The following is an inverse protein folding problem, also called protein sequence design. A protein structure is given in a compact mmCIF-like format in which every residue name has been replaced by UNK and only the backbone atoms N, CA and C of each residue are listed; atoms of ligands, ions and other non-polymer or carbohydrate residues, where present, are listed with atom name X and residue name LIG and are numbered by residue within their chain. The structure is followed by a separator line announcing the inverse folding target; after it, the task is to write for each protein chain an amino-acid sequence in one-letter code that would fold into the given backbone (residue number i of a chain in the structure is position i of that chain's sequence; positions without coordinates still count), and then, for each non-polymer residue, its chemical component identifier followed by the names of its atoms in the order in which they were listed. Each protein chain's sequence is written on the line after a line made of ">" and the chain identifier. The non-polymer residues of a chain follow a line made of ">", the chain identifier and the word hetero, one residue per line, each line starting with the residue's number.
data_IF_153563589538
#
_entry.id   IF_153563589538
#
_cell.length_a   1.000
_cell.length_b   1.000
_cell.length_c   1.000
_cell.angle_alpha   90.00
_cell.angle_beta   90.00
_cell.angle_gamma   90.00
#
_symmetry.space_group_name_H-M   'P 1'
#
loop_
_entity.id
_entity.type
_entity.pdbx_description
1 polymer ?
#
# COMPACT_ATOMS: atom_id res chain seq x y z
N UNK A 1 11.22 -11.90 -4.44
CA UNK A 1 10.39 -11.13 -4.11
C UNK A 1 10.08 -9.64 -4.74
N UNK A 2 9.50 -9.00 -5.24
CA UNK A 2 8.85 -8.35 -5.42
C UNK A 2 8.84 -6.81 -4.69
N UNK A 3 9.08 -5.42 -4.70
CA UNK A 3 8.49 -4.13 -4.43
C UNK A 3 7.14 -3.96 -4.39
N UNK A 4 6.76 -3.60 -3.51
CA UNK A 4 5.18 -3.28 -3.23
C UNK A 4 4.86 -1.82 -3.27
N UNK A 5 4.48 -0.68 -3.74
CA UNK A 5 4.40 0.92 -3.16
C UNK A 5 5.48 1.61 -3.50
N UNK A 6 5.89 2.80 -3.07
CA UNK A 6 5.84 2.93 -1.96
C UNK A 6 4.46 3.60 -1.39
N UNK A 7 4.19 4.23 -0.17
CA UNK A 7 3.13 4.98 0.12
C UNK A 7 4.06 6.22 0.23
N UNK A 8 3.87 7.40 0.07
CA UNK A 8 4.21 9.03 -0.05
C UNK A 8 5.75 8.63 -1.40
N UNK A 9 5.75 10.34 -1.29
CA UNK A 9 6.67 10.46 -2.58
C UNK A 9 8.42 10.59 -2.68
N UNK A 10 8.86 9.71 -3.56
CA UNK A 10 10.27 9.81 -3.37
C UNK A 10 11.03 10.06 -3.81
N UNK A 11 10.74 11.47 -3.84
CA UNK A 11 11.98 12.67 -4.11
C UNK A 11 12.96 13.33 -3.00
N UNK A 12 12.78 12.69 -2.42
CA UNK A 12 13.84 12.84 -1.33
C UNK A 12 14.87 12.15 -2.16
N UNK A 13 16.56 12.00 -2.40
CA UNK A 13 16.99 11.18 -2.77
C UNK A 13 18.07 10.03 -2.00
N UNK A 14 18.35 10.87 -0.62
CA UNK A 14 19.15 10.56 0.54
C UNK A 14 18.24 10.07 1.72
N UNK A 15 18.62 9.56 2.13
CA UNK A 15 17.75 8.50 3.47
C UNK A 15 17.25 7.66 3.02
N UNK A 16 17.37 6.68 2.17
CA UNK A 16 16.81 5.53 1.72
C UNK A 16 17.54 4.42 2.71
N UNK A 17 16.19 3.40 3.17
CA UNK A 17 16.68 2.20 4.08
C UNK A 17 15.85 0.89 3.39
N UNK A 18 16.54 -0.21 3.64
CA UNK A 18 16.30 -1.22 2.78
C UNK A 18 16.11 -2.45 3.55
N UNK A 19 15.47 -2.97 4.50
CA UNK A 19 15.49 -3.71 5.64
C UNK A 19 14.53 -5.82 4.92
N UNK A 20 15.05 -5.68 3.19
CA UNK A 20 14.95 -7.29 2.64
C UNK A 20 15.33 -8.11 3.06
N UNK A 21 14.58 -9.25 3.38
CA UNK A 21 14.51 -10.38 3.91
C UNK A 21 14.27 -10.42 5.45
N UNK A 22 13.96 -9.38 6.05
CA UNK A 22 13.74 -9.60 7.52
C UNK A 22 12.18 -10.11 7.75
N UNK A 23 11.89 -11.01 7.49
CA UNK A 23 10.20 -11.10 7.68
C UNK A 23 9.83 -11.63 8.69
N UNK A 24 10.59 -11.64 10.16
CA UNK A 24 9.97 -11.64 11.13
C UNK A 24 10.18 -10.97 12.20
N UNK A 25 9.01 -10.04 11.70
CA UNK A 25 9.37 -8.80 13.25
C UNK A 25 8.50 -9.45 13.98
N UNK A 26 9.22 -8.57 15.46
CA UNK A 26 8.57 -8.81 16.72
C UNK A 26 7.60 -7.67 17.41
N UNK A 27 8.91 -6.36 16.91
CA UNK A 27 8.11 -5.14 17.77
C UNK A 27 8.42 -4.10 16.31
N UNK A 28 7.71 -3.19 16.29
CA UNK A 28 8.24 -1.71 15.43
C UNK A 28 8.36 -0.76 16.95
N UNK A 29 8.93 0.05 16.82
CA UNK A 29 9.13 1.28 17.26
C UNK A 29 9.14 2.49 16.29
N UNK A 30 8.23 3.23 16.58
CA UNK A 30 7.93 4.46 15.92
C UNK A 30 7.86 6.15 16.66
N UNK A 31 8.47 6.79 16.20
CA UNK A 31 8.66 8.34 16.80
C UNK A 31 8.05 9.32 16.16
N UNK A 32 7.43 9.67 16.60
CA UNK A 32 6.41 11.08 15.71
C UNK A 32 6.40 12.54 16.68
N UNK A 33 6.23 13.29 16.06
CA UNK A 33 5.46 14.81 16.14
C UNK A 33 4.30 14.77 15.90
N UNK A 34 3.46 15.72 16.15
CA UNK A 34 1.60 15.75 15.88
C UNK A 34 1.47 15.77 14.48
N UNK A 35 2.73 16.06 13.50
CA UNK A 35 2.56 16.52 12.16
C UNK A 35 3.27 14.98 11.17
N UNK A 36 4.11 14.24 12.11
CA UNK A 36 5.29 13.54 10.58
C UNK A 36 5.28 12.68 11.51
N UNK A 37 6.06 11.59 10.64
CA UNK A 37 6.90 10.46 11.85
C UNK A 37 8.47 11.10 11.44
N UNK A 38 9.11 10.71 12.74
CA UNK A 38 10.33 11.21 12.80
C UNK A 38 11.22 9.62 12.73
N UNK A 39 10.85 8.46 13.26
CA UNK A 39 11.89 7.75 13.05
C UNK A 39 11.09 6.44 13.08
N UNK A 40 11.48 5.24 12.19
CA UNK A 40 11.12 3.93 12.09
C UNK A 40 12.14 2.63 12.88
N UNK A 41 12.03 2.10 13.56
CA UNK A 41 13.01 0.81 13.89
C UNK A 41 12.36 -0.31 13.85
N UNK A 42 12.75 -1.44 13.61
CA UNK A 42 12.35 -2.90 13.69
C UNK A 42 13.21 -3.81 14.86
N UNK A 43 12.32 -4.49 15.68
CA UNK A 43 12.85 -5.60 16.54
C UNK A 43 12.53 -7.30 15.32
N UNK A 44 13.58 -7.69 15.17
CA UNK A 44 13.05 -9.30 14.39
C UNK A 44 13.43 -10.09 15.72
N UNK A 45 12.96 -12.06 15.26
CA UNK A 45 13.18 -12.80 15.58
C UNK A 45 13.79 -13.31 14.51
N UNK A 46 15.22 -13.45 14.90
CA UNK A 46 16.76 -14.32 13.87
C UNK A 46 17.04 -15.64 14.81
N UNK A 47 16.52 -16.87 14.29
CA UNK A 47 16.78 -18.10 15.12
C UNK A 47 17.06 -18.34 16.70
N UNK A 48 15.68 -17.89 16.79
CA UNK A 48 15.25 -17.43 18.42
C UNK A 48 16.35 -16.57 19.46
N UNK A 49 16.69 -15.36 18.19
CA UNK A 49 16.94 -14.64 19.11
C UNK A 49 16.48 -13.44 18.58
N UNK A 50 16.56 -11.98 19.52
CA UNK A 50 16.10 -10.90 19.07
C UNK A 50 17.64 -10.08 18.82
N UNK A 51 16.98 -9.40 17.58
CA UNK A 51 17.73 -8.58 16.83
C UNK A 51 17.09 -6.84 16.35
N UNK A 52 17.87 -5.90 17.05
CA UNK A 52 17.11 -4.59 16.44
C UNK A 52 17.67 -4.23 15.40
N UNK A 53 17.24 -3.87 14.56
CA UNK A 53 17.81 -2.98 13.28
C UNK A 53 18.10 -1.78 13.73
N UNK A 54 18.82 -0.87 12.57
CA UNK A 54 19.44 0.78 12.42
C UNK A 54 17.95 1.64 12.75
N UNK A 55 18.28 2.54 13.62
CA UNK A 55 17.03 3.37 13.48
C UNK A 55 17.04 4.23 12.28
N UNK A 56 16.13 4.34 11.60
CA UNK A 56 15.74 4.81 10.41
C UNK A 56 15.10 6.24 10.71
N UNK A 57 15.72 7.14 10.50
CA UNK A 57 15.08 8.60 10.23
C UNK A 57 15.92 9.91 11.49
N UNK A 58 15.11 10.36 12.39
CA UNK A 58 15.43 11.05 13.60
C UNK A 58 15.19 10.85 15.06
N UNK A 59 16.19 10.52 15.89
CA UNK A 59 15.64 9.86 17.32
C UNK A 59 15.22 11.49 17.76
N UNK A 60 14.93 12.36 17.42
CA UNK A 60 14.11 13.51 18.06
C UNK A 60 12.41 13.49 17.39
N UNK A 61 11.89 13.00 17.96
CA UNK A 61 10.13 13.18 17.93
C UNK A 61 9.34 13.55 19.38
N UNK A 62 8.54 13.55 19.73
CA UNK A 62 7.93 14.16 20.48
C UNK A 62 7.09 12.88 21.42
N UNK A 63 6.41 12.03 20.88
CA UNK A 63 5.63 11.10 20.83
C UNK A 63 6.48 9.86 20.50
N UNK A 64 6.07 9.08 20.98
CA UNK A 64 6.80 7.33 21.27
C UNK A 64 5.93 6.20 21.33
N UNK A 65 5.74 5.04 19.93
CA UNK A 65 4.90 4.23 20.23
C UNK A 65 5.83 2.91 20.02
N UNK A 66 5.44 2.10 20.30
CA UNK A 66 5.76 0.54 20.64
C UNK A 66 4.90 -0.51 20.11
N UNK A 67 4.63 -1.22 18.70
CA UNK A 67 4.02 -1.67 18.12
C UNK A 67 4.61 -3.05 18.54
N UNK A 68 3.73 -4.09 19.11
CA UNK A 68 4.20 -5.34 19.57
C UNK A 68 3.06 -6.20 18.74
N UNK A 69 4.01 -7.30 17.85
CA UNK A 69 3.42 -8.31 16.90
C UNK A 69 3.36 -9.61 17.93
N UNK A 70 2.04 -10.24 17.83
CA UNK A 70 2.08 -11.81 18.67
C UNK A 70 3.15 -12.72 17.45
N UNK A 71 3.22 -13.80 18.06
CA UNK A 71 4.40 -14.64 17.21
C UNK A 71 3.60 -15.34 16.27
N UNK A 72 1.68 -15.22 15.97
CA UNK A 72 1.59 -15.89 14.65
C UNK A 72 0.99 -14.91 13.86
N UNK A 73 1.42 -13.04 14.32
CA UNK A 73 0.94 -11.84 13.89
C UNK A 73 1.66 -11.46 12.74
N UNK A 74 1.35 -10.94 11.42
CA UNK A 74 2.48 -10.73 10.43
C UNK A 74 1.81 -9.46 9.92
N UNK A 75 2.67 -8.72 9.19
CA UNK A 75 2.25 -7.32 8.23
C UNK A 75 1.52 -7.97 7.26
N UNK A 76 0.47 -7.34 6.50
CA UNK A 76 -0.43 -7.99 5.83
C UNK A 76 -0.48 -6.87 4.47
N UNK A 77 -0.47 -5.82 5.02
CA UNK A 77 -0.33 -4.36 4.40
C UNK A 77 -0.27 -3.38 5.11
N UNK A 78 0.25 -1.93 4.56
CA UNK A 78 0.28 -0.42 4.94
C UNK A 78 -0.95 0.15 4.65
N UNK A 79 -1.25 1.21 5.04
CA UNK A 79 -2.08 2.41 4.64
C UNK A 79 -1.33 3.53 5.67
N UNK A 80 -1.97 4.41 4.54
CA UNK A 80 -1.10 5.93 4.97
C UNK A 80 -1.52 7.40 4.37
N UNK A 81 -1.48 8.30 4.75
CA UNK A 81 -1.94 9.24 4.20
C UNK A 81 -0.26 9.98 3.71
N UNK A 82 -0.18 10.82 2.24
CA UNK A 82 0.89 11.63 2.25
C UNK A 82 0.68 12.81 2.24
N UNK A 83 1.32 13.86 2.34
CA UNK A 83 0.89 15.04 2.13
C UNK A 83 2.08 16.05 2.53
N UNK A 84 2.28 16.81 1.29
CA UNK A 84 3.85 18.12 1.03
C UNK A 84 4.71 16.68 1.39
N UNK A 85 4.95 15.60 0.22
CA UNK A 85 6.29 15.11 0.23
C UNK A 85 6.62 14.37 2.01
N UNK A 86 5.62 13.82 2.59
CA UNK A 86 6.01 12.79 3.64
C UNK A 86 4.41 12.31 3.58
N UNK A 87 4.68 11.22 4.96
CA UNK A 87 3.87 10.63 5.59
C UNK A 87 3.41 10.95 6.97
N UNK A 88 2.22 11.21 6.90
CA UNK A 88 1.31 12.34 7.82
C UNK A 88 0.71 11.49 9.30
N UNK A 89 0.09 10.10 8.23
CA UNK A 89 -0.83 9.00 9.23
C UNK A 89 -0.01 7.56 8.28
N UNK A 90 0.33 6.70 9.31
CA UNK A 90 0.50 5.51 8.95
C UNK A 90 -0.19 4.23 9.91
N UNK A 91 -0.23 3.11 9.26
CA UNK A 91 -1.33 2.36 9.80
C UNK A 91 -0.43 1.10 9.34
N UNK A 92 0.07 0.36 10.29
CA UNK A 92 0.47 -1.30 10.06
C UNK A 92 -0.58 -2.33 10.09
N UNK A 93 -0.81 -3.12 8.61
CA UNK A 93 -1.60 -3.79 8.43
C UNK A 93 -1.41 -5.55 9.23
N UNK A 94 -1.52 -5.84 9.59
CA UNK A 94 -1.23 -7.34 10.11
C UNK A 94 -2.95 -8.92 9.60
N UNK A 95 -2.75 -9.53 9.74
CA UNK A 95 -3.62 -10.54 9.83
C UNK A 95 -4.58 -11.02 11.19
N UNK A 96 -4.20 -9.98 11.92
CA UNK A 96 -5.20 -9.65 13.43
C UNK A 96 -5.76 -8.79 13.18
N UNK A 97 -4.72 -7.24 13.24
CA UNK A 97 -5.85 -6.13 13.79
C UNK A 97 -4.61 -5.00 12.71
N UNK A 98 -5.42 -4.25 12.79
CA UNK A 98 -4.32 -2.63 12.24
C UNK A 98 -3.44 -1.77 13.79
N UNK A 99 -2.79 -1.45 13.82
CA UNK A 99 -1.41 -0.99 14.48
C UNK A 99 -1.70 1.00 13.91
N UNK A 100 -2.10 1.67 14.80
CA UNK A 100 -2.07 3.02 14.35
C UNK A 100 -3.79 3.32 14.01
N UNK A 101 -3.89 4.52 13.23
CA UNK A 101 -2.65 5.29 12.66
C UNK A 101 -1.96 5.73 13.48
N UNK A 102 -0.81 6.39 13.80
CA UNK A 102 0.20 6.98 13.93
C UNK A 102 0.45 8.22 13.46
N UNK A 103 0.96 9.27 14.28
CA UNK A 103 0.57 10.74 14.23
C UNK A 103 -0.53 11.36 14.68
N UNK A 104 -0.69 12.40 15.33
CA UNK A 104 -1.99 12.88 15.66
C UNK A 104 -2.45 13.87 15.07
N UNK A 105 -1.99 14.40 13.97
CA UNK A 105 -3.18 15.70 12.95
C UNK A 105 -2.89 14.92 11.84
N UNK A 106 -3.99 14.14 10.89
CA UNK A 106 -4.43 13.83 9.49
C UNK A 106 -4.31 15.18 9.02
N UNK A 107 -4.28 15.16 8.12
CA UNK A 107 -4.41 16.00 6.98
C UNK A 107 -5.49 15.00 6.08
N UNK A 108 -6.36 16.06 5.77
CA UNK A 108 -7.84 15.26 4.95
C UNK A 108 -7.13 15.01 3.08
N UNK A 109 -6.44 14.60 3.07
CA UNK A 109 -5.60 14.22 1.34
C UNK A 109 -6.00 12.37 1.64
N UNK A 110 -5.94 12.25 -0.13
CA UNK A 110 -6.50 10.61 -0.56
C UNK A 110 -5.89 9.55 0.25
N UNK A 111 -6.14 9.08 0.87
CA UNK A 111 -5.37 7.37 1.95
C UNK A 111 -5.11 6.91 0.76
N UNK A 112 -3.41 6.13 0.72
CA UNK A 112 -3.06 5.16 0.33
C UNK A 112 -3.06 3.79 1.06
N UNK A 113 -3.21 2.61 0.17
CA UNK A 113 -2.90 1.48 0.71
C UNK A 113 -2.32 0.64 0.12
N UNK A 114 -1.36 -0.02 0.44
CA UNK A 114 -1.10 -1.65 0.05
C UNK A 114 -1.81 -2.75 0.81
N UNK A 115 -2.30 -3.17 -0.03
CA UNK A 115 -2.65 -4.62 0.41
C UNK A 115 -2.70 -5.44 -0.99
N UNK A 116 -1.93 -6.19 -0.86
CA UNK A 116 -1.55 -7.73 -2.01
C UNK A 116 -2.11 -8.98 -1.54
N UNK A 117 -2.82 -9.04 -0.57
CA UNK A 117 -3.61 -10.28 -0.14
C UNK A 117 -2.57 -11.44 0.34
N UNK A 118 -1.42 -10.71 1.11
CA UNK A 118 -0.89 -11.39 1.99
C UNK A 118 -1.63 -12.59 2.98
N UNK A 119 -1.52 -14.28 2.50
CA UNK A 119 -2.29 -14.96 3.31
C UNK A 119 -1.16 -15.75 4.33
N UNK A 120 0.06 -16.02 3.97
CA UNK A 120 1.10 -16.38 4.67
C UNK A 120 2.41 -15.54 5.27
N UNK A 121 3.10 -16.16 6.32
CA UNK A 121 3.79 -15.01 6.85
C UNK A 121 5.52 -15.16 6.31
N UNK A 122 5.10 -16.28 5.66
CA UNK A 122 6.23 -16.51 4.52
C UNK A 122 6.49 -15.73 3.04
N UNK A 123 5.13 -15.30 2.73
CA UNK A 123 4.77 -13.94 1.50
C UNK A 123 5.48 -12.26 2.06
N UNK A 124 5.23 -12.16 3.32
CA UNK A 124 6.19 -10.94 3.73
C UNK A 124 7.76 -10.74 3.76
N UNK A 125 8.39 -10.46 2.64
CA UNK A 125 9.64 -10.33 2.46
C UNK A 125 10.45 -9.13 3.20
N UNK A 126 10.02 -8.07 4.16
CA UNK A 126 10.31 -7.21 4.41
C UNK A 126 9.92 -5.35 3.99
N UNK A 127 10.85 -4.87 4.83
CA UNK A 127 9.73 -3.34 4.74
C UNK A 127 11.37 -2.61 3.81
N UNK A 128 10.96 -1.50 2.52
CA UNK A 128 12.04 -0.24 2.57
C UNK A 128 11.36 1.04 2.80
N UNK A 129 11.86 2.50 2.22
CA UNK A 129 11.51 3.66 2.37
C UNK A 129 12.52 4.51 2.48
N UNK A 130 12.40 5.79 2.77
CA UNK A 130 13.18 6.73 2.81
C UNK A 130 12.41 7.69 3.98
N UNK A 131 13.73 8.16 4.46
CA UNK A 131 13.52 9.40 5.29
C UNK A 131 14.16 11.08 4.42
N UNK A 132 13.29 11.94 4.25
CA UNK A 132 13.79 13.35 4.02
C UNK A 132 15.20 13.86 5.14
N UNK A 133 16.37 13.88 4.44
CA UNK A 133 17.47 14.19 5.73
C UNK A 133 17.05 15.74 6.29
N UNK A 134 16.62 16.70 4.89
CA UNK A 134 15.63 17.73 5.12
C UNK A 134 14.78 17.77 6.12
N UNK A 135 14.87 18.01 7.40
CA UNK A 135 13.67 17.95 9.03
C UNK A 135 13.46 16.73 9.05
N UNK A 136 14.10 15.51 8.86
CA UNK A 136 14.30 14.19 8.76
C UNK A 136 12.67 13.74 9.45
N UNK A 137 11.62 13.30 8.45
CA UNK A 137 10.73 13.31 8.35
C UNK A 137 10.53 12.12 7.41
N UNK A 138 9.77 10.59 8.00
CA UNK A 138 9.18 9.67 6.74
C UNK A 138 8.94 9.96 5.75
N UNK A 139 8.96 10.18 4.44
CA UNK A 139 9.34 10.16 3.03
C UNK A 139 7.98 9.23 2.50
N UNK A 140 8.93 7.95 2.36
CA UNK A 140 8.15 7.28 2.03
C UNK A 140 8.24 5.66 2.49
N UNK A 141 6.94 4.62 2.14
CA UNK A 141 7.67 3.24 2.91
C UNK A 141 6.74 2.46 1.86
N UNK A 142 7.18 1.27 2.03
CA UNK A 142 6.69 -0.10 1.24
C UNK A 142 7.46 -1.11 1.62
N UNK A 143 6.71 -2.35 1.13
CA UNK A 143 6.84 -3.84 1.30
C UNK A 143 7.58 -4.61 0.23
N UNK A 144 8.43 -5.19 0.50
CA UNK A 144 8.65 -6.57 -0.05
C UNK A 144 7.85 -7.58 0.14
N UNK A 145 7.26 -8.53 -0.83
CA UNK A 145 6.45 -9.43 -1.38
C UNK A 145 7.37 -10.67 -1.93
N UNK A 146 7.42 -11.60 -1.10
CA UNK A 146 7.49 -12.85 -1.83
C UNK A 146 6.74 -13.96 -2.76
N UNK A 147 6.71 -14.08 -4.27
CA UNK A 147 5.63 -15.06 -4.43
C UNK A 147 5.39 -16.24 -3.90
N UNK A 148 4.22 -16.76 -3.88
CA UNK A 148 3.94 -17.96 -3.22
C UNK A 148 4.82 -19.10 -3.86
N UNK A 149 5.67 -19.74 -3.19
CA UNK A 149 5.78 -20.96 -3.38
C UNK A 149 4.72 -21.92 -3.72
N UNK A 150 4.35 -22.11 -4.75
CA UNK A 150 3.30 -23.22 -5.06
C UNK A 150 4.20 -24.57 -4.92
N UNK A 151 4.48 -25.01 -3.90
CA UNK A 151 4.98 -26.07 -3.26
C UNK A 151 3.97 -27.11 -4.39
N UNK A 152 4.41 -27.00 -6.13
CA UNK A 152 3.92 -27.98 -6.82
C UNK A 152 3.44 -29.33 -6.53
N UNK A 153 2.85 -29.88 -5.59
CA UNK A 153 2.05 -30.96 -5.86
C UNK A 153 0.73 -30.83 -6.52
N UNK A 154 1.50 -31.12 -8.25
CA UNK A 154 0.75 -31.19 -9.16
C UNK A 154 -0.46 -31.93 -8.81
N UNK A 155 -2.07 -31.22 -9.39
CA UNK A 155 -2.65 -32.55 -9.61
C UNK A 155 -2.30 -33.87 -10.19
N UNK A 156 -2.51 -34.84 -9.84
CA UNK A 156 -2.23 -35.88 -10.32
C UNK A 156 -3.22 -35.90 -11.44
N UNK A 157 -2.64 -36.31 -12.37
CA UNK A 157 -3.16 -36.83 -13.77
C UNK A 157 -4.10 -37.96 -13.54
N UNK A 158 -5.13 -37.65 -12.81
CA UNK A 158 -5.97 -39.26 -13.46
C UNK A 158 -6.08 -39.20 -14.32
N UNK A 159 -5.51 -40.36 -15.43
CA UNK A 159 -6.34 -40.71 -16.38
C UNK A 159 -6.99 -41.40 -16.74
N UNK A 160 -7.74 -40.37 -17.88
CA UNK A 160 -9.01 -40.49 -17.74
C UNK A 160 -9.30 -41.76 -18.73
N UNK A 161 -10.62 -42.68 -19.06
CA UNK A 161 -11.14 -43.92 -19.53
C UNK A 161 -10.98 -43.85 -21.12
N UNK A 162 -10.11 -44.06 -21.63
CA UNK A 162 -10.65 -44.34 -22.99
C UNK A 162 -11.77 -44.63 -23.09
N UNK A 163 -12.57 -43.78 -23.68
CA UNK A 163 -13.81 -43.91 -24.74
C UNK A 163 -13.25 -43.38 -25.92
N UNK A 164 -13.39 -44.66 -26.87
CA UNK A 164 -13.72 -44.32 -28.42
C UNK A 164 -14.28 -43.68 -28.90
N UNK A 165 -14.31 -42.46 -29.77
CA UNK A 165 -15.05 -42.59 -30.88
C UNK A 165 -14.24 -42.38 -32.39
N UNK A 166 -15.40 -42.68 -33.20
CA UNK A 166 -15.60 -43.05 -34.40
C UNK A 166 -16.10 -41.84 -35.06
N UNK A 167 -15.73 -41.14 -35.84
CA UNK A 167 -16.00 -40.47 -37.28
C UNK A 167 -17.56 -40.04 -37.30
N UNK A 168 -17.20 -38.37 -37.92
CA UNK A 168 -17.70 -37.77 -38.72
C UNK A 168 -17.69 -36.06 -38.89
N UNK A 169 -17.30 -35.87 -39.84
CA UNK A 169 -16.67 -34.39 -40.44
C UNK A 169 -17.96 -33.93 -41.05
N UNK A 170 -18.69 -32.55 -40.49
CA UNK A 170 -19.47 -31.78 -40.86
C UNK A 170 -18.94 -29.99 -40.51
N UNK A 171 -19.04 -29.07 -41.42
CA UNK A 171 -18.66 -27.99 -41.71
C UNK A 171 -20.06 -27.30 -41.40
N UNK A 172 -20.53 -26.12 -40.59
CA UNK A 172 -21.70 -25.50 -40.27
C UNK A 172 -21.04 -24.31 -39.92
N UNK A 173 -21.37 -22.90 -40.52
CA UNK A 173 -21.71 -21.71 -41.02
C UNK A 173 -21.38 -20.90 -39.64
N UNK A 174 -21.06 -19.43 -39.14
CA UNK A 174 -20.85 -18.77 -38.36
C UNK A 174 -22.49 -17.82 -38.95
N UNK A 175 -23.62 -18.07 -37.79
CA UNK A 175 -24.72 -17.19 -37.86
C UNK A 175 -24.41 -16.39 -36.18
N UNK A 176 -24.83 -15.08 -36.78
CA UNK A 176 -24.85 -14.10 -35.57
C UNK A 176 -26.04 -14.30 -34.80
N UNK A 177 -26.35 -14.00 -33.22
CA UNK A 177 -27.65 -14.22 -32.67
C UNK A 177 -27.92 -12.73 -32.63
N UNK A 178 -29.45 -12.57 -33.16
CA UNK A 178 -30.57 -11.33 -33.32
C UNK A 178 -30.71 -11.41 -31.98
N UNK A 179 -30.97 -9.97 -31.90
CA UNK A 179 -31.33 -9.70 -30.12
C UNK A 179 -33.02 -9.74 -29.74
N UNK A 180 -33.28 -9.63 -28.85
CA UNK A 180 -34.67 -9.54 -28.07
C UNK A 180 -34.56 -10.46 -26.62
N UNK A 181 -34.32 -9.53 -25.28
CA UNK A 181 -35.23 -8.60 -24.65
C UNK A 181 -34.92 -7.57 -24.17
N UNK A 182 -35.93 -6.85 -23.71
CA UNK A 182 -35.76 -5.51 -23.03
C UNK A 182 -35.49 -5.42 -21.90
N UNK A 183 -34.54 -5.14 -21.31
CA UNK A 183 -34.35 -4.27 -19.96
C UNK A 183 -34.07 -2.46 -20.23
N UNK A 184 -35.02 -1.65 -19.28
CA UNK A 184 -34.27 -0.05 -19.73
C UNK A 184 -33.16 0.09 -19.51
N UNK A 185 -32.05 0.39 -20.36
CA UNK A 185 -30.86 0.74 -20.22
C UNK A 185 -31.29 2.59 -19.18
N UNK A 186 -31.17 2.52 -17.84
CA UNK A 186 -30.63 4.10 -17.54
C UNK A 186 -29.70 4.76 -18.22
N UNK A 187 -30.24 5.83 -19.05
CA UNK A 187 -28.74 6.85 -19.44
C UNK A 187 -28.22 7.04 -18.02
N UNK A 188 -26.81 6.90 -18.30
CA UNK A 188 -25.69 7.36 -17.79
C UNK A 188 -25.44 9.12 -17.96
N UNK A 189 -26.41 9.74 -16.65
CA UNK A 189 -25.77 10.78 -16.48
C UNK A 189 -24.54 11.45 -16.67
N UNK A 190 -24.39 12.06 -17.80
CA UNK A 190 -22.35 12.73 -17.46
C UNK A 190 -22.34 13.62 -16.48
N UNK A 191 -22.21 13.44 -15.12
CA UNK A 191 -22.03 14.23 -14.80
C UNK A 191 -20.82 15.28 -15.10
N UNK A 192 -20.37 16.71 -15.29
CA UNK A 192 -19.69 17.03 -16.03
C UNK A 192 -18.62 17.46 -13.86
N UNK A 193 -17.67 17.07 -13.86
CA UNK A 193 -16.87 17.07 -12.83
C UNK A 193 -17.00 19.02 -12.51
N UNK A 194 -17.48 18.36 -11.05
CA UNK A 194 -17.70 20.38 -10.41
C UNK A 194 -16.57 20.72 -10.16
N UNK A 195 -15.20 19.84 -10.36
CA UNK A 195 -13.72 19.99 -10.27
C UNK A 195 -13.13 21.54 -10.80
N UNK A 196 -13.84 21.14 -12.02
CA UNK A 196 -13.45 22.96 -12.77
C UNK A 196 -14.16 23.99 -12.08
N UNK A 197 -15.20 24.14 -11.92
CA UNK A 197 -16.06 25.17 -11.25
C UNK A 197 -14.99 25.48 -9.88
N UNK A 198 -14.73 24.44 -8.91
CA UNK A 198 -13.91 24.56 -7.63
C UNK A 198 -12.68 25.00 -7.87
N UNK A 199 -11.96 24.60 -8.94
CA UNK A 199 -10.55 24.94 -9.01
C UNK A 199 -10.86 27.12 -10.04
N UNK A 200 -11.50 26.94 -10.73
CA UNK A 200 -11.72 28.29 -11.27
C UNK A 200 -12.49 29.36 -9.94
N UNK A 201 -13.05 29.19 -9.07
CA UNK A 201 -13.71 29.73 -8.10
C UNK A 201 -12.61 30.12 -7.17
N UNK A 202 -11.42 29.16 -7.14
CA UNK A 202 -10.12 29.19 -6.12
C UNK A 202 -9.68 30.07 -6.38
N UNK A 203 -9.51 29.98 -7.79
CA UNK A 203 -8.15 30.52 -8.60
C UNK A 203 -8.57 32.21 -9.11
N UNK A 204 -10.08 32.58 -9.18
CA UNK A 204 -10.38 33.85 -8.84
C UNK A 204 -10.33 34.81 -7.78
N UNK A 205 -10.37 34.02 -6.71
CA UNK A 205 -10.25 34.55 -5.34
C UNK A 205 -8.59 34.52 -4.82
N UNK A 206 -8.15 33.73 -5.29
CA UNK A 206 -6.56 34.08 -4.99
C UNK A 206 -5.80 35.36 -6.04
N UNK A 207 -6.44 35.40 -7.44
CA UNK A 207 -6.02 37.17 -7.94
C UNK A 207 -6.46 38.55 -7.45
N UNK A 208 -8.71 38.27 -6.79
CA UNK A 208 -8.28 38.98 -5.92
C UNK A 208 -7.61 40.02 -4.75
N UNK A 209 -7.35 38.40 -3.98
CA UNK A 209 -6.48 38.82 -2.55
C UNK A 209 -5.20 39.55 -3.40
N UNK A 210 -4.50 39.18 -4.46
CA UNK A 210 -3.54 39.66 -4.92
C UNK A 210 -3.56 40.87 -4.94
N UNK A 211 -4.44 41.22 -5.91
CA UNK A 211 -5.05 43.06 -6.28
C UNK A 211 -5.18 43.63 -5.07
N UNK A 212 -5.94 43.43 -3.80
CA UNK A 212 -5.75 43.91 -2.81
C UNK A 212 -4.52 44.05 -1.96
N UNK A 213 -3.75 43.12 -2.42
CA UNK A 213 -2.34 43.60 -1.71
C UNK A 213 -1.44 44.56 -2.59
N UNK A 214 -1.89 45.26 -3.78
CA UNK A 214 -1.27 46.22 -4.40
C UNK A 214 -1.68 47.40 -4.86
N UNK A 215 -2.79 47.94 -4.33
CA UNK A 215 -3.32 48.90 -3.83
C UNK A 215 -2.77 49.45 -2.78
#
# INVERSE_FOLDING_TARGET
>A
MFKVGPIGEGICLDGRWDEKGHTMISAIFISFNDYRIKSIQFKYLHKGAHVVSKNHGSSVGDHFEIVRLDNDEYLTGLSGVDYNSSITDLTFHTNKRKHGPFCRRSYASGMKVIDVGIRDRSEFGGLFGSFCQYGGYLNSIGMYVSPIASNGTAPEFCPAPTTTITTHNRTLDCQTPKVVDGFPVKHIRRCKPKLKDRIRSKLEKAIWFLLDLFD
#
